data_IF_854832319743
#
_entry.id   IF_854832319743
#
_cell.length_a   1.000
_cell.length_b   1.000
_cell.length_c   1.000
_cell.angle_alpha   90.00
_cell.angle_beta   90.00
_cell.angle_gamma   90.00
#
_symmetry.space_group_name_H-M   'P 1'
#
loop_
_entity.id
_entity.type
_entity.pdbx_description
1 polymer ?
#
# COMPACT_ATOMS: atom_id res chain seq x y z
N UNK A 1 26.34 -4.41 89.19
CA UNK A 1 26.03 -4.90 87.90
C UNK A 1 24.92 -5.31 87.67
N UNK A 2 24.08 -4.89 87.03
CA UNK A 2 22.49 -5.10 86.74
C UNK A 2 22.78 -5.80 85.12
N UNK A 3 22.55 -6.77 84.90
CA UNK A 3 22.13 -6.85 83.68
C UNK A 3 20.67 -7.38 83.14
N UNK A 4 20.67 -6.16 82.47
CA UNK A 4 19.92 -5.84 81.37
C UNK A 4 19.09 -7.57 80.68
N UNK A 5 18.33 -7.83 81.24
CA UNK A 5 17.33 -8.74 80.24
C UNK A 5 16.92 -8.47 79.20
N UNK A 6 17.56 -8.55 78.17
CA UNK A 6 17.07 -8.14 76.53
C UNK A 6 15.94 -8.97 76.13
N UNK A 7 14.48 -8.05 76.40
CA UNK A 7 12.82 -8.99 76.14
C UNK A 7 13.01 -9.80 74.88
N UNK A 8 13.47 -10.63 74.54
CA UNK A 8 13.04 -11.66 73.73
C UNK A 8 11.77 -11.53 72.18
N UNK A 9 10.82 -11.23 73.11
CA UNK A 9 9.36 -11.19 72.26
C UNK A 9 9.41 -9.56 71.80
N UNK A 10 10.29 -8.20 71.77
CA UNK A 10 10.45 -7.04 71.47
C UNK A 10 11.16 -7.26 70.45
N UNK A 11 12.66 -7.94 70.47
CA UNK A 11 13.31 -7.74 69.39
C UNK A 11 12.80 -9.05 67.96
N UNK A 12 11.96 -9.92 68.14
CA UNK A 12 11.61 -10.58 67.62
C UNK A 12 10.24 -9.51 67.06
N UNK A 13 9.37 -8.91 67.25
CA UNK A 13 8.58 -8.23 66.57
C UNK A 13 8.72 -7.07 66.13
N UNK A 14 10.42 -6.34 66.47
CA UNK A 14 10.88 -5.31 65.81
C UNK A 14 11.57 -5.97 64.29
N UNK A 15 11.89 -7.33 64.51
CA UNK A 15 12.69 -7.63 63.49
C UNK A 15 11.53 -7.97 62.31
N UNK A 16 9.99 -8.36 62.87
CA UNK A 16 9.34 -8.97 62.16
C UNK A 16 8.76 -7.62 61.72
N UNK A 17 8.73 -6.44 62.13
CA UNK A 17 7.95 -5.14 61.49
C UNK A 17 9.28 -4.47 60.59
N UNK A 18 10.70 -4.66 60.36
CA UNK A 18 11.52 -4.70 59.51
C UNK A 18 11.38 -5.51 58.61
N UNK A 19 11.17 -7.08 58.49
CA UNK A 19 11.18 -7.71 57.41
C UNK A 19 10.25 -7.07 56.52
N UNK A 20 8.61 -6.84 57.23
CA UNK A 20 7.82 -6.14 56.47
C UNK A 20 7.88 -5.25 55.48
N UNK A 21 8.83 -4.40 56.06
CA UNK A 21 9.00 -3.12 55.84
C UNK A 21 10.03 -3.02 54.47
N UNK A 22 11.21 -3.92 54.88
CA UNK A 22 12.05 -4.44 53.94
C UNK A 22 11.18 -5.02 52.54
N UNK A 23 10.02 -6.22 52.86
CA UNK A 23 9.32 -7.23 51.45
C UNK A 23 8.61 -5.93 51.11
N UNK A 24 7.56 -4.95 51.99
CA UNK A 24 7.01 -3.64 51.23
C UNK A 24 8.00 -2.70 50.09
N UNK A 25 8.73 -2.34 50.35
CA UNK A 25 10.15 -1.67 49.69
C UNK A 25 10.62 -2.35 48.81
N UNK A 26 10.81 -3.62 48.60
CA UNK A 26 11.12 -4.58 47.65
C UNK A 26 9.94 -4.58 46.11
N UNK A 27 9.02 -5.36 46.98
CA UNK A 27 7.79 -5.16 46.45
C UNK A 27 7.11 -3.95 45.51
N UNK A 28 7.09 -2.68 45.48
CA UNK A 28 7.30 -1.54 45.46
C UNK A 28 8.76 -1.21 44.37
N UNK A 29 9.60 -1.63 44.63
CA UNK A 29 11.01 -1.58 43.89
C UNK A 29 10.53 -2.42 42.15
N UNK A 30 10.23 -3.99 42.80
CA UNK A 30 9.99 -4.60 41.28
C UNK A 30 8.75 -3.91 40.93
N UNK A 31 7.29 -3.42 41.43
CA UNK A 31 6.59 -2.67 40.44
C UNK A 31 7.05 -1.91 39.70
N UNK A 32 7.49 -0.66 40.46
CA UNK A 32 8.71 0.68 39.21
C UNK A 32 9.28 -0.05 38.44
N UNK A 33 9.81 -1.29 38.51
CA UNK A 33 11.21 -1.74 37.78
C UNK A 33 10.67 -2.27 36.79
N UNK A 34 9.08 -3.64 37.22
CA UNK A 34 8.30 -3.97 36.08
C UNK A 34 8.25 -2.91 35.09
N UNK A 35 6.91 -2.23 35.79
CA UNK A 35 7.03 -0.73 34.76
C UNK A 35 7.59 -0.15 33.63
N UNK A 36 8.97 0.09 34.64
CA UNK A 36 10.10 0.71 33.23
C UNK A 36 10.74 -0.27 32.56
N UNK A 37 11.01 -1.62 33.04
CA UNK A 37 11.30 -2.51 32.00
C UNK A 37 10.53 -3.32 30.97
N UNK A 38 8.93 -3.31 31.52
CA UNK A 38 7.95 -4.05 30.50
C UNK A 38 7.44 -2.59 29.50
N UNK A 39 7.64 -1.42 29.76
CA UNK A 39 6.94 -0.56 29.01
C UNK A 39 7.10 -0.97 27.22
N UNK A 40 8.10 -1.36 26.88
CA UNK A 40 8.67 -1.54 25.36
C UNK A 40 8.22 -3.49 25.03
N UNK A 41 7.91 -4.05 26.61
CA UNK A 41 7.55 -5.46 25.70
C UNK A 41 6.32 -5.52 25.70
N UNK A 42 5.94 -5.46 25.05
CA UNK A 42 4.06 -5.27 24.50
C UNK A 42 3.81 -6.72 23.99
N UNK A 43 3.41 -7.28 24.65
CA UNK A 43 3.17 -9.43 23.36
C UNK A 43 1.97 -8.98 23.15
N UNK A 44 1.88 -8.31 21.96
CA UNK A 44 0.78 -8.43 21.05
C UNK A 44 -0.24 -9.67 20.92
N UNK A 45 -1.27 -9.73 21.42
CA UNK A 45 -1.91 -11.45 21.32
C UNK A 45 -3.30 -11.13 20.30
N UNK A 46 -3.04 -10.04 19.46
CA UNK A 46 -4.56 -9.94 18.59
C UNK A 46 -4.17 -10.88 17.02
N UNK A 47 -4.93 -10.97 16.81
CA UNK A 47 -5.20 -11.87 15.55
C UNK A 47 -4.35 -11.19 14.13
N UNK A 48 -4.67 -9.86 14.08
CA UNK A 48 -4.39 -8.69 13.73
C UNK A 48 -2.98 -8.11 14.32
N UNK A 49 -1.89 -7.93 15.10
CA UNK A 49 -0.84 -7.92 15.75
C UNK A 49 -1.61 -5.85 15.64
N UNK A 50 -2.71 -5.79 16.28
CA UNK A 50 -3.19 -4.46 16.18
C UNK A 50 -2.54 -3.34 16.64
N UNK A 51 -1.37 -3.88 17.63
CA UNK A 51 -0.83 -2.96 18.77
C UNK A 51 1.07 -2.98 18.59
N UNK A 52 1.19 -3.75 17.04
CA UNK A 52 2.62 -3.71 17.03
C UNK A 52 2.84 -3.34 15.87
N UNK A 53 3.36 -2.12 15.55
CA UNK A 53 3.88 -1.20 14.28
C UNK A 53 4.46 -2.09 13.04
N UNK A 54 4.37 -1.82 11.88
CA UNK A 54 4.53 -2.52 10.99
C UNK A 54 6.52 -2.19 10.83
N UNK A 55 7.43 -2.98 10.35
CA UNK A 55 8.75 -2.59 9.98
C UNK A 55 8.75 -1.61 9.08
N UNK A 56 7.90 -1.20 8.19
CA UNK A 56 7.95 0.05 7.29
C UNK A 56 7.92 1.32 8.24
N UNK A 57 6.76 1.54 9.00
CA UNK A 57 6.61 2.67 10.18
C UNK A 57 7.60 2.46 10.79
N UNK A 58 8.20 1.66 11.50
CA UNK A 58 9.54 1.66 12.28
C UNK A 58 10.60 2.45 11.63
N UNK A 59 10.69 1.35 10.19
CA UNK A 59 11.77 2.38 9.45
C UNK A 59 11.71 4.17 8.85
N UNK A 60 10.50 4.29 8.90
CA UNK A 60 10.31 5.90 8.39
C UNK A 60 10.48 6.31 9.71
N UNK A 61 10.32 5.99 10.58
CA UNK A 61 10.01 6.72 12.13
C UNK A 61 11.74 7.03 12.60
N UNK A 62 12.42 5.72 12.07
CA UNK A 62 13.97 5.99 12.18
C UNK A 62 14.48 7.25 11.56
N UNK A 63 14.17 7.54 10.12
CA UNK A 63 14.15 8.07 9.25
C UNK A 63 14.78 9.43 9.39
N UNK A 64 13.29 9.72 10.81
CA UNK A 64 13.03 11.07 10.58
C UNK A 64 14.64 12.19 11.15
N UNK A 65 14.91 13.34 10.44
CA UNK A 65 15.95 13.80 10.97
C UNK A 65 15.60 15.45 11.28
N UNK A 66 14.12 15.84 10.39
CA UNK A 66 14.24 16.89 11.23
C UNK A 66 12.53 16.65 12.69
N UNK A 67 12.37 18.04 13.90
CA UNK A 67 11.23 17.44 14.46
C UNK A 67 10.24 18.29 13.94
N UNK A 68 8.98 16.75 14.51
CA UNK A 68 8.13 17.10 14.03
C UNK A 68 7.27 17.73 15.75
N UNK A 69 6.15 18.06 15.15
CA UNK A 69 4.93 18.54 16.76
C UNK A 69 3.53 17.69 16.20
N UNK A 70 3.67 16.93 16.89
CA UNK A 70 1.92 16.09 16.55
C UNK A 70 1.23 16.79 17.86
N UNK A 71 -0.01 17.48 17.65
CA UNK A 71 -1.03 17.80 18.25
C UNK A 71 -2.23 16.85 18.16
N UNK A 72 -2.65 16.27 19.27
CA UNK A 72 -3.75 15.52 18.84
C UNK A 72 -4.79 15.90 20.05
N UNK A 73 -6.15 16.11 19.69
CA UNK A 73 -7.38 16.36 20.36
C UNK A 73 -8.45 15.84 20.44
N UNK A 74 -8.61 15.51 21.59
CA UNK A 74 -10.16 14.26 21.60
C UNK A 74 -11.27 15.54 22.85
N UNK A 75 -12.24 15.66 22.29
CA UNK A 75 -13.01 16.07 23.60
C UNK A 75 -13.36 15.08 24.26
N UNK A 76 -11.97 14.33 25.47
CA UNK A 76 -13.22 13.74 26.04
C UNK A 76 -13.90 13.04 27.22
N UNK A 77 -13.88 14.61 27.51
CA UNK A 77 -14.97 14.77 28.77
C UNK A 77 -16.30 15.22 27.99
N UNK A 78 -16.48 15.53 26.77
CA UNK A 78 -17.89 15.69 26.16
C UNK A 78 -18.27 14.37 25.68
N UNK A 79 -17.51 13.97 24.96
CA UNK A 79 -17.60 12.49 24.68
C UNK A 79 -18.05 10.79 25.66
N UNK A 80 -17.54 10.95 26.81
CA UNK A 80 -17.93 9.94 27.72
C UNK A 80 -19.34 9.44 27.62
N UNK A 81 -20.21 9.99 26.78
CA UNK A 81 -21.65 9.49 25.97
C UNK A 81 -21.26 8.78 25.30
N UNK A 82 -20.11 8.30 24.58
CA UNK A 82 -19.87 7.68 23.16
C UNK A 82 -18.93 6.83 23.28
N UNK A 83 -19.17 5.64 24.11
CA UNK A 83 -17.47 4.56 24.58
C UNK A 83 -16.69 4.28 23.46
N UNK A 84 -17.65 3.69 22.44
CA UNK A 84 -16.98 2.98 21.48
C UNK A 84 -16.33 4.09 20.53
N UNK A 85 -16.61 5.58 20.67
CA UNK A 85 -15.72 6.37 20.33
C UNK A 85 -14.26 6.92 21.35
N UNK A 86 -14.71 6.82 22.53
CA UNK A 86 -13.41 6.83 23.69
C UNK A 86 -12.58 5.26 23.69
N UNK A 87 -12.72 4.04 23.37
CA UNK A 87 -11.89 2.88 23.13
C UNK A 87 -11.42 3.28 21.78
N UNK A 88 -11.61 4.23 20.57
CA UNK A 88 -10.59 4.07 19.51
C UNK A 88 -9.93 5.61 19.96
N UNK A 89 -10.52 6.60 20.31
CA UNK A 89 -9.50 7.68 20.57
C UNK A 89 -8.47 7.16 21.67
N UNK A 90 -8.30 6.13 22.39
CA UNK A 90 -7.65 6.17 23.48
C UNK A 90 -6.37 4.74 22.81
N UNK A 91 -7.03 4.19 21.51
CA UNK A 91 -5.90 3.76 20.50
C UNK A 91 -5.24 4.53 19.66
N UNK A 92 -5.85 5.06 19.04
CA UNK A 92 -5.02 6.53 18.44
C UNK A 92 -3.84 6.84 19.08
N UNK A 93 -4.13 7.15 20.88
CA UNK A 93 -3.25 7.86 21.49
C UNK A 93 -2.27 7.52 21.87
N UNK A 94 -2.58 5.91 22.51
CA UNK A 94 -1.47 4.90 22.36
C UNK A 94 -0.64 4.51 21.57
N UNK A 95 -0.99 4.98 19.72
CA UNK A 95 -0.14 4.55 18.96
C UNK A 95 0.52 6.05 18.50
N UNK A 96 0.13 6.93 18.56
CA UNK A 96 0.96 8.12 18.71
C UNK A 96 1.97 7.94 19.84
N UNK A 97 1.43 7.83 21.02
CA UNK A 97 2.97 7.57 22.05
C UNK A 97 3.38 6.97 21.77
N UNK A 98 3.35 5.43 20.89
CA UNK A 98 4.40 4.69 20.62
C UNK A 98 5.57 5.28 19.25
N UNK A 99 4.92 6.36 18.85
CA UNK A 99 5.60 6.99 17.54
C UNK A 99 6.26 7.90 18.08
N UNK A 100 5.84 8.88 19.08
CA UNK A 100 6.61 9.34 19.64
C UNK A 100 7.49 8.92 20.53
N UNK A 101 7.34 7.73 20.84
CA UNK A 101 9.01 6.83 21.84
C UNK A 101 9.66 6.20 20.40
N UNK A 102 9.02 5.86 19.45
CA UNK A 102 10.24 5.02 18.70
C UNK A 102 10.70 6.31 17.51
N UNK A 103 10.60 7.39 17.54
CA UNK A 103 11.04 8.17 17.11
C UNK A 103 12.05 8.66 17.43
N UNK A 104 12.68 9.09 18.80
CA UNK A 104 14.28 8.97 19.23
C UNK A 104 14.19 10.53 19.58
N UNK A 105 13.04 10.68 19.98
CA UNK A 105 12.94 12.58 19.96
C UNK A 105 12.33 13.20 19.00
N UNK A 106 12.63 12.45 17.90
CA UNK A 106 12.24 13.75 16.64
C UNK A 106 10.55 14.08 16.72
N UNK A 107 10.10 12.96 17.32
CA UNK A 107 8.46 13.32 17.32
C UNK A 107 7.76 14.09 18.81
N UNK A 108 7.09 15.02 18.65
CA UNK A 108 6.93 15.91 20.05
C UNK A 108 5.38 15.57 20.00
N UNK A 109 4.63 15.20 20.70
CA UNK A 109 3.20 14.99 20.97
C UNK A 109 2.90 15.49 22.26
N UNK A 110 2.05 16.84 21.72
CA UNK A 110 0.84 17.08 22.90
C UNK A 110 -0.73 16.77 22.62
N UNK A 111 -1.68 16.59 23.44
CA UNK A 111 -2.41 15.96 23.94
C UNK A 111 -3.58 17.08 24.24
N UNK A 112 -4.40 17.34 23.57
CA UNK A 112 -5.74 18.46 24.45
C UNK A 112 -7.08 18.44 24.15
N UNK A 113 -7.50 18.66 25.14
CA UNK A 113 -9.17 18.31 25.64
C UNK A 113 -10.19 19.48 25.42
N UNK A 114 -10.55 19.66 23.82
CA UNK A 114 -11.06 20.88 23.12
C UNK A 114 -12.68 20.62 24.11
N UNK A 115 -12.87 21.61 25.25
CA UNK A 115 -14.30 21.75 25.02
C UNK A 115 -14.93 23.06 24.62
N UNK A 116 -16.11 23.47 24.92
CA UNK A 116 -16.72 24.26 24.22
C UNK A 116 -16.58 25.72 25.23
N UNK A 117 -16.45 26.92 24.36
CA UNK A 117 -15.64 28.62 24.76
C UNK A 117 -14.58 28.22 25.47
N UNK A 118 -13.53 27.29 25.08
CA UNK A 118 -12.02 27.15 25.40
C UNK A 118 -11.52 27.70 24.28
N UNK A 119 -10.20 28.01 25.06
CA UNK A 119 -9.00 28.21 23.80
C UNK A 119 -8.42 27.16 23.12
N UNK A 120 -8.84 25.98 23.51
CA UNK A 120 -8.65 24.39 22.59
C UNK A 120 -9.24 24.34 21.65
N UNK A 121 -10.60 24.75 22.06
CA UNK A 121 -11.84 24.52 20.49
C UNK A 121 -11.25 25.63 19.94
N UNK A 122 -10.79 27.04 20.02
CA UNK A 122 -10.42 28.18 19.26
C UNK A 122 -8.96 27.33 18.14
N UNK A 123 -8.43 26.54 18.97
CA UNK A 123 -7.06 26.51 18.43
C UNK A 123 -7.39 24.94 17.58
N UNK A 124 -8.50 23.94 18.13
CA UNK A 124 -8.41 23.10 17.40
C UNK A 124 -9.20 23.26 15.28
N UNK A 125 -10.04 24.59 16.10
CA UNK A 125 -10.73 24.84 14.68
C UNK A 125 -9.90 26.07 13.69
N UNK A 126 -8.87 26.19 14.47
CA UNK A 126 -8.05 27.41 13.50
C UNK A 126 -7.12 26.36 12.87
N UNK A 127 -6.90 25.35 13.66
CA UNK A 127 -5.89 24.35 12.77
C UNK A 127 -6.40 23.33 11.50
N UNK A 128 -7.19 23.21 11.57
CA UNK A 128 -8.87 23.13 10.90
C UNK A 128 -8.97 21.53 11.35
N UNK A 129 -9.00 21.50 12.53
CA UNK A 129 -10.52 20.34 12.55
C UNK A 129 -11.80 20.21 12.54
N UNK A 130 -12.26 19.19 12.34
CA UNK A 130 -13.65 19.30 11.88
C UNK A 130 -14.30 18.63 13.38
N UNK A 131 -15.08 19.75 13.39
CA UNK A 131 -16.49 19.74 14.84
C UNK A 131 -17.52 18.93 14.43
N UNK A 132 -17.71 17.89 15.92
CA UNK A 132 -18.78 16.54 14.70
C UNK A 132 -20.04 17.10 16.06
N UNK A 133 -21.43 17.66 15.30
CA UNK A 133 -22.24 17.64 16.55
C UNK A 133 -22.60 16.20 17.02
N UNK A 134 -22.64 16.48 18.78
CA UNK A 134 -23.02 15.48 19.54
C UNK A 134 -24.66 15.35 19.35
N UNK A 135 -25.63 16.10 20.49
CA UNK A 135 -26.47 16.96 20.13
C UNK A 135 -27.28 17.72 19.45
N UNK A 136 -28.61 17.85 20.06
CA UNK A 136 -29.48 18.69 19.17
C UNK A 136 -29.07 20.33 20.08
N UNK A 137 -28.82 20.21 21.39
CA UNK A 137 -27.80 21.45 21.78
C UNK A 137 -26.54 22.36 21.37
N UNK A 138 -26.15 21.49 20.55
CA UNK A 138 -24.71 22.13 19.53
C UNK A 138 -23.24 21.70 20.05
N UNK A 139 -23.33 21.02 21.31
CA UNK A 139 -22.24 20.61 21.50
C UNK A 139 -21.17 19.62 20.03
N UNK A 140 -20.31 20.42 20.07
CA UNK A 140 -19.25 19.59 19.35
C UNK A 140 -17.97 18.76 19.93
N UNK A 141 -18.16 17.49 19.39
CA UNK A 141 -17.03 16.32 19.46
C UNK A 141 -15.54 16.79 18.57
N UNK A 142 -14.30 17.19 18.64
CA UNK A 142 -13.36 16.95 17.70
C UNK A 142 -12.64 16.00 18.43
N UNK A 143 -11.70 14.79 17.51
CA UNK A 143 -11.81 13.86 17.09
C UNK A 143 -10.35 13.83 15.88
N UNK A 144 -8.88 14.31 16.03
CA UNK A 144 -8.46 14.95 15.09
C UNK A 144 -6.89 14.84 15.59
N UNK A 145 -5.75 15.20 14.19
CA UNK A 145 -4.55 15.47 14.81
C UNK A 145 -4.07 16.78 13.48
N UNK A 146 -3.48 17.34 14.11
CA UNK A 146 -2.63 18.56 13.59
C UNK A 146 -1.09 18.39 13.56
N UNK A 147 -0.22 18.17 12.82
CA UNK A 147 0.99 18.11 12.46
C UNK A 147 2.06 19.31 12.15
N UNK A 148 2.79 19.24 12.55
CA UNK A 148 3.83 20.67 11.69
C UNK A 148 5.18 20.37 12.17
N UNK A 149 5.63 20.50 10.78
CA UNK A 149 7.25 20.84 10.86
C UNK A 149 8.37 21.34 11.04
N UNK A 150 9.38 21.38 10.99
CA UNK A 150 10.61 22.77 11.40
C UNK A 150 10.33 23.49 9.94
N UNK A 151 9.77 23.91 9.26
CA UNK A 151 9.47 24.90 8.35
C UNK A 151 8.33 25.49 7.92
N UNK A 152 7.31 25.13 9.36
CA UNK A 152 5.55 25.27 9.43
C UNK A 152 4.99 25.09 8.17
N UNK A 153 5.19 23.81 7.67
CA UNK A 153 4.60 22.76 6.93
C UNK A 153 2.99 22.04 7.79
N UNK A 154 2.22 22.34 7.78
CA UNK A 154 1.08 22.25 8.41
C UNK A 154 0.17 20.69 7.66
N UNK A 155 0.04 19.74 8.21
CA UNK A 155 -0.96 18.02 7.45
C UNK A 155 -1.92 18.08 8.76
N UNK A 156 -2.91 18.19 8.46
CA UNK A 156 -4.14 17.73 9.45
C UNK A 156 -4.86 16.75 9.22
N UNK A 157 -5.43 15.61 9.94
CA UNK A 157 -6.68 14.80 9.74
C UNK A 157 -7.86 15.36 10.31
N UNK A 158 -8.65 16.33 9.85
CA UNK A 158 -9.72 16.38 10.28
C UNK A 158 -10.44 16.23 11.54
N UNK A 159 -10.98 14.41 11.47
CA UNK A 159 -11.59 13.83 12.18
C UNK A 159 -11.45 12.39 12.15
N UNK A 160 -11.47 11.65 12.83
CA UNK A 160 -11.00 10.12 12.82
C UNK A 160 -12.00 9.07 12.93
N UNK A 161 -12.27 8.70 11.63
CA UNK A 161 -13.26 7.94 11.22
C UNK A 161 -13.11 6.62 11.79
N UNK A 162 -14.06 5.91 12.47
CA UNK A 162 -14.30 4.55 13.29
C UNK A 162 -14.34 3.55 12.49
N UNK A 163 -14.87 4.08 10.86
CA UNK A 163 -15.09 2.85 10.11
C UNK A 163 -13.72 2.14 9.26
N UNK A 164 -12.47 3.45 9.48
CA UNK A 164 -11.20 3.35 9.38
C UNK A 164 -9.88 2.92 10.15
N UNK A 165 -10.43 2.40 11.01
CA UNK A 165 -9.57 2.02 12.32
C UNK A 165 -8.57 0.77 12.02
N UNK A 166 -9.19 0.05 11.38
CA UNK A 166 -8.00 -0.72 10.41
C UNK A 166 -6.91 -0.07 9.79
N UNK A 167 -6.96 1.22 9.11
CA UNK A 167 -6.10 1.43 8.31
C UNK A 167 -5.38 2.70 9.22
N UNK A 168 -5.47 2.38 10.72
CA UNK A 168 -4.87 3.81 11.33
C UNK A 168 -3.67 4.06 11.34
N UNK A 169 -2.80 2.61 11.54
CA UNK A 169 -1.36 3.12 11.43
C UNK A 169 -1.16 3.61 9.86
N UNK A 170 -1.66 2.77 8.61
CA UNK A 170 -1.36 3.81 7.84
C UNK A 170 -1.61 5.01 7.34
N UNK A 171 -2.79 5.50 8.24
CA UNK A 171 -2.92 7.12 7.88
C UNK A 171 -2.04 8.23 8.76
N UNK A 172 -1.68 7.35 9.67
CA UNK A 172 -0.69 8.20 10.80
C UNK A 172 0.70 8.41 9.97
N UNK A 173 0.84 6.90 9.55
CA UNK A 173 2.58 6.60 8.87
C UNK A 173 2.54 7.84 8.17
N UNK A 174 1.25 8.25 6.89
CA UNK A 174 1.13 9.03 5.57
C UNK A 174 1.07 10.28 6.48
N UNK A 175 0.93 10.70 7.72
CA UNK A 175 0.61 11.74 8.27
C UNK A 175 2.50 12.51 8.47
N UNK A 176 3.03 11.49 9.22
CA UNK A 176 4.04 11.72 9.58
C UNK A 176 4.73 11.19 8.53
N UNK A 177 4.97 10.76 7.79
CA UNK A 177 5.72 10.81 6.46
C UNK A 177 5.91 12.28 5.57
N UNK A 178 4.65 12.38 5.69
CA UNK A 178 4.86 13.51 4.78
C UNK A 178 5.02 15.27 5.67
N UNK A 179 4.75 15.15 6.81
CA UNK A 179 5.73 15.92 7.62
C UNK A 179 7.05 15.86 7.22
N UNK A 180 7.82 14.66 7.89
CA UNK A 180 9.37 14.54 7.64
C UNK A 180 9.99 14.59 6.60
N UNK A 181 9.12 14.51 5.29
CA UNK A 181 9.79 14.39 4.09
C UNK A 181 8.65 15.29 3.18
N UNK A 182 9.21 16.94 3.40
CA UNK A 182 8.26 17.59 3.20
C UNK A 182 8.60 17.93 0.76
N UNK A 183 9.76 17.42 0.63
CA UNK A 183 9.86 16.56 -0.79
C UNK A 183 9.96 15.53 -1.13
N UNK A 184 8.19 15.79 -2.24
CA UNK A 184 7.98 14.46 -2.65
C UNK A 184 8.80 13.76 -3.67
N UNK A 185 9.19 12.39 -3.66
CA UNK A 185 10.00 11.89 -4.72
C UNK A 185 8.90 12.33 -5.62
N UNK A 186 9.19 11.96 -7.14
CA UNK A 186 9.17 12.10 -8.68
C UNK A 186 8.78 10.65 -9.02
N UNK A 187 7.74 10.42 -9.86
CA UNK A 187 7.49 9.38 -10.16
C UNK A 187 6.84 9.74 -11.52
N UNK A 188 7.47 9.40 -12.50
CA UNK A 188 7.52 9.28 -13.80
C UNK A 188 6.07 8.22 -14.59
N UNK A 189 5.29 8.57 -15.03
CA UNK A 189 4.55 6.97 -15.36
C UNK A 189 4.28 7.51 -16.68
N UNK A 190 3.83 5.61 -17.34
CA UNK A 190 4.03 5.98 -18.55
C UNK A 190 2.88 4.67 -18.76
N UNK A 191 1.51 4.77 -19.53
CA UNK A 191 0.40 3.79 -19.37
C UNK A 191 -0.34 4.36 -20.47
N UNK A 192 -1.24 2.69 -21.28
CA UNK A 192 -2.35 2.56 -21.83
C UNK A 192 -3.49 2.58 -21.25
N UNK A 193 -3.38 2.08 -20.06
CA UNK A 193 -5.00 2.49 -19.47
C UNK A 193 -4.63 3.71 -18.62
N UNK A 194 -6.15 4.56 -18.48
CA UNK A 194 -6.45 5.60 -18.34
C UNK A 194 -6.40 5.80 -16.83
N UNK A 195 -5.32 5.99 -16.11
CA UNK A 195 -5.21 5.66 -14.90
C UNK A 195 -5.59 7.59 -14.02
N UNK A 196 -4.93 8.67 -15.31
CA UNK A 196 -5.38 9.68 -15.23
C UNK A 196 -6.90 9.99 -15.15
N UNK A 197 -7.28 9.26 -15.51
CA UNK A 197 -8.91 9.71 -15.71
C UNK A 197 -9.00 9.72 -17.20
N UNK A 198 -10.02 9.74 -17.89
CA UNK A 198 -10.52 10.12 -19.18
C UNK A 198 -9.80 11.45 -19.99
N UNK A 199 -10.29 11.52 -20.83
CA UNK A 199 -9.81 12.39 -21.41
C UNK A 199 -10.63 13.59 -21.38
N UNK A 200 -12.04 13.27 -21.11
CA UNK A 200 -13.60 14.07 -20.85
C UNK A 200 -13.48 14.96 -19.95
N UNK A 201 -13.08 14.36 -18.51
CA UNK A 201 -12.63 14.45 -17.57
C UNK A 201 -11.88 15.32 -17.00
N UNK A 202 -10.71 15.41 -18.01
CA UNK A 202 -9.45 16.47 -18.05
C UNK A 202 -9.92 17.66 -18.47
N UNK A 203 -10.64 17.73 -19.50
CA UNK A 203 -10.80 18.59 -20.84
C UNK A 203 -11.86 19.35 -20.38
N UNK A 204 -12.64 18.73 -19.95
CA UNK A 204 -14.08 19.71 -19.48
C UNK A 204 -14.38 20.18 -18.25
N UNK A 205 -14.52 21.64 -18.30
CA UNK A 205 -14.57 21.97 -16.62
C UNK A 205 -15.61 21.59 -16.08
N UNK A 206 -15.67 21.07 -14.94
CA UNK A 206 -16.55 20.44 -13.87
C UNK A 206 -17.37 19.01 -14.33
N UNK A 207 -16.35 18.26 -15.05
CA UNK A 207 -16.67 16.92 -15.40
C UNK A 207 -16.55 16.30 -14.32
N UNK A 208 -17.00 15.19 -13.72
CA UNK A 208 -16.27 14.05 -12.44
C UNK A 208 -15.31 13.65 -12.39
N UNK A 209 -14.34 14.00 -11.56
CA UNK A 209 -13.39 13.40 -11.46
C UNK A 209 -13.48 11.46 -11.77
N UNK A 210 -12.79 10.73 -12.61
CA UNK A 210 -12.77 9.24 -12.76
C UNK A 210 -11.81 9.01 -12.64
N UNK A 211 -10.57 9.52 -12.15
CA UNK A 211 -8.88 8.90 -12.44
C UNK A 211 -9.21 7.65 -11.68
N UNK A 212 -8.23 7.14 -11.73
CA UNK A 212 -8.59 5.59 -10.52
C UNK A 212 -8.14 5.91 -8.87
N UNK A 213 -8.09 5.05 -8.18
CA UNK A 213 -7.84 5.41 -6.66
C UNK A 213 -6.54 5.30 -6.52
N UNK A 214 -5.65 4.71 -7.40
CA UNK A 214 -4.66 4.18 -7.19
C UNK A 214 -3.10 5.81 -7.87
N UNK A 215 -4.03 6.44 -9.06
CA UNK A 215 -3.85 7.65 -9.28
C UNK A 215 -4.12 8.79 -8.38
N UNK A 216 -5.06 9.01 -8.02
CA UNK A 216 -5.16 9.99 -6.28
C UNK A 216 -4.22 9.66 -5.68
N UNK A 217 -4.24 8.43 -5.23
CA UNK A 217 -3.20 7.97 -3.89
C UNK A 217 -1.61 7.90 -4.21
N UNK A 218 -1.33 7.81 -5.80
CA UNK A 218 0.08 8.34 -6.06
C UNK A 218 0.62 10.10 -5.84
N UNK A 219 -0.55 10.66 -6.40
CA UNK A 219 -0.56 11.99 -6.36
C UNK A 219 -0.84 12.07 -4.78
N UNK A 220 -1.01 12.09 -3.84
CA UNK A 220 -0.95 12.16 -2.14
C UNK A 220 0.24 12.08 -1.76
N UNK A 221 0.82 11.02 -2.65
CA UNK A 221 2.45 10.97 -2.00
C UNK A 221 3.86 11.20 -2.28
N UNK A 222 3.77 11.16 -3.67
CA UNK A 222 4.27 11.64 -5.10
C UNK A 222 4.39 12.76 -5.70
N UNK A 223 5.50 13.24 -6.47
CA UNK A 223 4.97 14.44 -7.47
C UNK A 223 4.99 13.17 -8.41
N UNK A 224 4.06 13.27 -9.15
CA UNK A 224 3.28 12.54 -10.86
C UNK A 224 3.43 12.95 -11.52
N UNK A 225 4.23 12.94 -12.86
CA UNK A 225 4.46 12.99 -14.08
C UNK A 225 3.83 12.18 -15.42
N UNK A 226 2.69 11.97 -15.63
CA UNK A 226 2.03 11.22 -16.72
C UNK A 226 3.10 11.70 -18.04
N UNK A 227 4.10 10.43 -18.41
CA UNK A 227 4.72 10.77 -19.80
C UNK A 227 3.81 9.88 -20.90
N UNK A 228 4.63 10.34 -22.35
CA UNK A 228 4.07 9.77 -23.01
C UNK A 228 4.07 8.86 -23.64
N UNK A 229 3.19 7.47 -25.09
CA UNK A 229 3.84 5.92 -24.71
C UNK A 229 5.32 6.19 -26.07
N UNK A 230 5.52 7.37 -26.34
CA UNK A 230 6.16 8.19 -27.34
C UNK A 230 7.47 8.77 -26.87
N UNK A 231 7.50 8.88 -25.82
CA UNK A 231 8.43 9.99 -25.19
C UNK A 231 9.88 9.18 -25.57
N UNK A 232 10.71 9.92 -25.86
CA UNK A 232 12.01 9.66 -26.17
C UNK A 232 13.27 9.96 -25.04
N UNK A 233 12.96 10.55 -23.79
CA UNK A 233 13.39 10.54 -22.50
C UNK A 233 12.34 10.44 -21.25
N UNK A 234 13.00 9.54 -20.64
CA UNK A 234 12.37 10.02 -18.99
C UNK A 234 13.15 10.58 -18.19
N UNK A 235 12.19 11.63 -17.67
CA UNK A 235 12.71 12.60 -17.26
C UNK A 235 13.95 12.34 -15.98
N UNK A 236 14.98 13.27 -15.70
CA UNK A 236 16.18 12.62 -15.40
C UNK A 236 16.38 12.94 -13.69
N UNK A 237 15.45 13.74 -13.52
CA UNK A 237 14.93 13.96 -12.16
C UNK A 237 13.66 12.63 -11.33
N UNK A 238 13.24 12.01 -12.33
CA UNK A 238 12.90 10.90 -11.73
C UNK A 238 13.09 9.96 -10.93
N UNK A 239 12.36 9.84 -10.00
CA UNK A 239 12.85 8.39 -8.64
C UNK A 239 12.28 7.27 -9.04
N UNK A 240 11.41 7.30 -9.39
CA UNK A 240 10.80 6.23 -10.07
C UNK A 240 9.99 6.02 -11.73
N UNK A 241 10.36 5.27 -12.07
CA UNK A 241 9.47 5.27 -13.67
C UNK A 241 8.34 4.08 -13.20
N UNK A 242 6.78 4.09 -13.92
CA UNK A 242 5.50 3.38 -13.40
C UNK A 242 5.47 2.81 -15.16
N UNK A 243 5.74 1.88 -15.56
CA UNK A 243 4.74 1.57 -16.63
C UNK A 243 3.76 0.40 -16.43
N UNK A 244 2.56 1.40 -17.04
CA UNK A 244 1.30 0.29 -16.64
C UNK A 244 1.10 -0.20 -17.84
N UNK A 245 0.95 -1.29 -18.39
CA UNK A 245 0.21 -1.76 -19.44
C UNK A 245 0.65 -1.06 -20.98
N UNK A 246 2.00 -0.86 -20.85
CA UNK A 246 2.83 -0.46 -22.01
C UNK A 246 2.26 -1.31 -23.54
N UNK A 247 1.20 -1.04 -24.28
CA UNK A 247 0.39 -1.96 -25.22
C UNK A 247 1.14 -1.21 -26.30
N UNK A 248 1.57 -0.24 -26.78
CA UNK A 248 2.24 0.55 -28.16
C UNK A 248 3.54 1.52 -27.81
N UNK A 249 4.34 0.64 -26.91
CA UNK A 249 5.45 1.38 -26.62
C UNK A 249 6.21 1.50 -28.12
N UNK A 250 6.96 2.19 -28.70
CA UNK A 250 7.53 2.11 -30.13
C UNK A 250 8.81 1.82 -29.50
N UNK A 251 9.93 1.59 -30.46
CA UNK A 251 11.45 1.58 -30.61
C UNK A 251 12.50 2.60 -29.86
N UNK A 252 11.78 3.94 -29.73
CA UNK A 252 12.41 4.81 -29.31
C UNK A 252 12.12 4.66 -27.65
N UNK A 253 10.96 5.21 -27.52
CA UNK A 253 10.28 4.93 -26.08
C UNK A 253 11.03 3.73 -25.39
N UNK A 254 11.10 2.24 -25.79
CA UNK A 254 11.80 1.40 -25.56
C UNK A 254 13.22 2.00 -25.03
N UNK A 255 14.01 2.57 -25.92
CA UNK A 255 14.80 2.97 -25.51
C UNK A 255 15.36 3.81 -24.36
N UNK A 256 14.39 4.83 -24.54
CA UNK A 256 14.52 5.71 -23.72
C UNK A 256 14.23 5.24 -22.08
N UNK A 257 13.61 3.85 -22.18
CA UNK A 257 13.45 3.35 -20.81
C UNK A 257 14.68 2.40 -20.44
N UNK A 258 15.15 1.86 -21.48
CA UNK A 258 16.52 0.97 -21.24
C UNK A 258 17.40 1.82 -20.50
N UNK A 259 17.73 3.51 -21.21
CA UNK A 259 18.61 4.58 -20.96
C UNK A 259 18.35 4.73 -19.60
N UNK A 260 17.17 4.89 -19.19
CA UNK A 260 16.58 5.49 -17.59
C UNK A 260 17.59 4.31 -17.00
N UNK A 261 17.28 3.29 -17.57
CA UNK A 261 17.65 1.70 -16.07
C UNK A 261 18.84 1.58 -15.96
N UNK A 262 19.68 1.85 -16.92
CA UNK A 262 21.25 2.11 -17.49
C UNK A 262 21.58 2.81 -16.49
N UNK A 263 21.13 4.17 -16.55
CA UNK A 263 21.85 5.23 -15.59
C UNK A 263 21.38 4.93 -13.91
N UNK A 264 20.86 4.04 -13.39
CA UNK A 264 20.40 3.26 -12.20
C UNK A 264 19.03 3.66 -12.10
N UNK A 265 18.26 3.74 -12.82
CA UNK A 265 17.08 4.03 -12.50
C UNK A 265 15.60 2.95 -12.24
N UNK A 266 15.06 3.33 -11.32
CA UNK A 266 14.48 2.14 -10.85
C UNK A 266 13.30 1.77 -11.41
N UNK A 267 12.55 0.59 -12.10
CA UNK A 267 10.87 0.94 -12.60
C UNK A 267 10.17 -0.71 -11.76
N UNK A 268 9.06 0.06 -11.98
CA UNK A 268 7.80 -1.29 -11.50
C UNK A 268 6.95 -1.13 -13.21
N UNK A 269 7.25 -2.44 -13.54
CA UNK A 269 6.73 -2.91 -14.64
C UNK A 269 4.88 -3.74 -14.65
N UNK A 270 4.25 -2.74 -14.74
CA UNK A 270 2.85 -3.87 -14.80
C UNK A 270 2.30 -4.18 -16.20
N UNK A 271 2.88 -5.85 -16.17
CA UNK A 271 2.59 -6.09 -17.45
C UNK A 271 1.51 -7.00 -17.64
N UNK A 272 0.90 -7.25 -19.00
CA UNK A 272 -0.65 -7.99 -18.95
C UNK A 272 -0.60 -8.51 -19.90
N UNK A 273 -0.96 -9.82 -20.17
CA UNK A 273 -1.24 -10.79 -21.43
C UNK A 273 -2.84 -11.13 -21.77
N UNK A 274 -3.55 -10.44 -21.34
CA UNK A 274 -4.64 -9.59 -21.30
C UNK A 274 -4.97 -8.92 -20.30
N UNK A 275 -5.66 -7.49 -20.39
CA UNK A 275 -6.12 -6.35 -19.99
C UNK A 275 -7.74 -6.65 -19.44
N UNK A 276 -7.88 -6.58 -18.93
CA UNK A 276 -9.98 -7.18 -18.07
C UNK A 276 -10.02 -5.61 -18.69
N UNK A 277 -9.54 -4.24 -17.89
CA UNK A 277 -10.15 -3.31 -18.03
C UNK A 277 -10.36 -2.73 -19.99
N UNK A 278 -9.00 -2.72 -20.79
CA UNK A 278 -8.97 -2.63 -21.66
C UNK A 278 -10.37 -3.59 -22.39
N UNK A 279 -10.70 -4.99 -22.20
CA UNK A 279 -11.52 -5.64 -22.68
C UNK A 279 -13.07 -5.40 -22.62
N UNK A 280 -12.47 -4.75 -21.21
CA UNK A 280 -14.38 -4.18 -20.81
C UNK A 280 -14.79 -2.48 -21.48
N UNK A 281 -14.03 -1.66 -22.02
CA UNK A 281 -14.00 -0.59 -22.69
C UNK A 281 -14.89 -0.83 -23.65
N UNK A 282 -15.81 0.41 -23.52
CA UNK A 282 -17.09 0.22 -24.51
C UNK A 282 -16.70 1.15 -25.91
N UNK A 283 -15.89 1.22 -25.93
CA UNK A 283 -15.44 2.61 -27.21
C UNK A 283 -14.11 1.66 -27.81
N UNK A 284 -13.61 0.69 -27.28
CA UNK A 284 -12.87 -0.23 -28.13
C UNK A 284 -14.08 -1.68 -28.39
N UNK A 285 -15.15 -1.94 -28.18
CA UNK A 285 -15.87 -3.00 -28.74
C UNK A 285 -17.43 -2.31 -29.43
N UNK A 286 -16.82 -0.70 -30.04
CA UNK A 286 -17.74 -0.29 -30.81
C UNK A 286 -17.50 -0.31 -32.38
N UNK A 287 -16.27 -1.50 -32.82
CA UNK A 287 -16.05 -1.39 -34.23
C UNK A 287 -16.41 -2.64 -34.70
N UNK A 288 -16.28 -2.90 -35.78
CA UNK A 288 -16.72 -4.07 -37.24
C UNK A 288 -16.45 -5.27 -36.50
N UNK A 289 -15.10 -5.22 -36.19
CA UNK A 289 -14.82 -6.81 -35.31
C UNK A 289 -13.85 -6.31 -34.13
N UNK A 290 -14.34 -7.33 -33.72
CA UNK A 290 -13.87 -8.00 -31.93
C UNK A 290 -12.60 -7.38 -32.12
N UNK A 291 -12.16 -6.16 -31.36
CA UNK A 291 -10.75 -5.52 -31.17
C UNK A 291 -9.99 -7.07 -30.18
N UNK A 292 -9.70 -7.37 -30.58
CA UNK A 292 -8.36 -8.36 -29.68
C UNK A 292 -7.69 -7.36 -28.86
N UNK A 293 -8.01 -7.34 -27.37
CA UNK A 293 -6.92 -6.75 -26.63
C UNK A 293 -5.84 -7.25 -26.86
N UNK A 294 -4.53 -6.33 -27.08
CA UNK A 294 -3.28 -6.49 -27.15
C UNK A 294 -2.52 -6.79 -25.75
N UNK A 295 -1.86 -8.02 -25.22
CA UNK A 295 -1.25 -7.40 -23.72
C UNK A 295 -0.10 -6.85 -24.08
N UNK A 296 0.36 -6.17 -22.66
CA UNK A 296 1.52 -5.29 -22.63
C UNK A 296 2.97 -5.98 -22.70
N UNK A 297 3.55 -5.86 -23.40
CA UNK A 297 4.88 -6.86 -23.67
C UNK A 297 6.39 -5.55 -24.22
N UNK A 298 6.91 -5.88 -23.57
CA UNK A 298 8.50 -5.52 -23.35
C UNK A 298 9.59 -6.57 -23.44
N UNK A 299 9.50 -7.43 -24.45
CA UNK A 299 10.05 -8.20 -24.02
C UNK A 299 11.85 -8.57 -23.83
N UNK A 300 12.21 -7.28 -25.08
CA UNK A 300 13.93 -6.83 -25.49
C UNK A 300 14.35 -6.62 -24.17
N UNK A 301 13.41 -5.23 -23.37
CA UNK A 301 14.16 -4.97 -22.38
C UNK A 301 13.76 -6.09 -20.79
N UNK A 302 13.05 -6.90 -20.90
CA UNK A 302 12.62 -7.63 -19.84
C UNK A 302 13.97 -8.40 -19.91
N UNK A 303 14.55 -9.31 -21.00
CA UNK A 303 15.25 -10.49 -21.38
C UNK A 303 16.69 -9.83 -20.87
N UNK A 304 17.20 -8.22 -21.37
CA UNK A 304 18.18 -7.70 -21.33
C UNK A 304 18.24 -7.71 -19.25
N UNK A 305 17.08 -7.66 -18.67
CA UNK A 305 16.93 -7.34 -17.40
C UNK A 305 17.46 -8.87 -16.70
N UNK A 306 17.19 -9.81 -17.28
CA UNK A 306 17.31 -11.22 -16.76
C UNK A 306 15.63 -11.59 -16.40
N UNK A 307 14.73 -11.64 -16.78
CA UNK A 307 13.57 -11.95 -17.37
C UNK A 307 12.72 -12.43 -18.25
N UNK A 308 11.55 -12.99 -18.24
CA UNK A 308 10.46 -13.13 -19.42
C UNK A 308 9.45 -12.99 -19.12
N UNK A 309 8.02 -12.88 -19.71
CA UNK A 309 6.78 -13.03 -19.96
C UNK A 309 6.13 -13.75 -20.84
N UNK A 310 6.25 -14.54 -21.07
CA UNK A 310 5.20 -15.17 -22.46
C UNK A 310 4.35 -14.46 -22.45
N UNK A 311 3.87 -13.95 -23.43
CA UNK A 311 2.44 -13.24 -23.83
C UNK A 311 1.28 -13.77 -24.31
N UNK A 312 1.70 -15.55 -24.73
CA UNK A 312 0.24 -15.82 -25.00
C UNK A 312 -0.20 -17.00 -23.71
N UNK A 313 0.14 -17.21 -22.32
CA UNK A 313 -0.02 -17.51 -21.12
C UNK A 313 -0.90 -16.60 -20.25
N UNK A 314 -1.93 -16.86 -20.26
CA UNK A 314 -2.91 -16.23 -18.56
C UNK A 314 -2.99 -17.53 -17.82
N UNK A 315 -2.58 -17.53 -16.76
CA UNK A 315 -2.36 -17.70 -15.19
C UNK A 315 -3.45 -18.36 -14.27
N UNK A 316 -4.04 -19.56 -14.19
CA UNK A 316 -5.01 -19.38 -13.13
C UNK A 316 -4.71 -20.33 -11.91
N UNK A 317 -5.40 -20.65 -10.97
CA UNK A 317 -5.17 -21.29 -9.92
C UNK A 317 -6.44 -21.85 -9.33
N UNK A 318 -6.53 -23.41 -9.32
CA UNK A 318 -7.59 -23.92 -8.67
C UNK A 318 -7.86 -23.54 -7.39
N UNK A 319 -7.05 -23.11 -6.35
CA UNK A 319 -6.97 -23.31 -5.00
C UNK A 319 -7.78 -21.73 -4.40
N UNK A 320 -6.92 -21.09 -5.50
CA UNK A 320 -7.14 -19.59 -5.55
C UNK A 320 -8.27 -18.74 -6.04
N UNK A 321 -9.17 -19.47 -6.89
CA UNK A 321 -10.15 -19.27 -7.57
C UNK A 321 -11.12 -18.52 -7.06
N UNK A 322 -11.64 -17.28 -7.55
CA UNK A 322 -12.62 -16.18 -7.32
C UNK A 322 -13.97 -16.84 -7.29
N UNK A 323 -14.96 -16.62 -6.75
CA UNK A 323 -16.35 -17.17 -7.18
C UNK A 323 -16.99 -15.82 -7.73
N UNK A 324 -17.39 -16.04 -9.09
CA UNK A 324 -17.85 -15.47 -10.01
C UNK A 324 -19.55 -15.52 -10.29
N UNK A 325 -20.16 -14.85 -10.70
CA UNK A 325 -21.15 -14.85 -11.12
C UNK A 325 -21.40 -14.60 -12.28
N UNK A 326 -21.82 -15.87 -13.10
CA UNK A 326 -22.28 -16.24 -14.92
C UNK A 326 -23.32 -16.17 -15.43
N UNK A 327 -23.69 -15.52 -16.38
CA UNK A 327 -25.32 -15.96 -16.84
C UNK A 327 -25.25 -16.83 -18.14
N UNK A 328 -26.12 -17.64 -17.29
CA UNK A 328 -25.97 -19.46 -17.89
C UNK A 328 -27.34 -19.06 -18.87
N UNK A 329 -27.35 -20.18 -19.90
CA UNK A 329 -28.63 -19.96 -20.97
C UNK A 329 -29.20 -21.33 -20.62
N UNK A 330 -30.22 -20.91 -20.01
CA UNK A 330 -31.84 -22.39 -19.46
C UNK A 330 -32.37 -22.73 -20.93
N UNK A 331 -32.76 -23.45 -20.75
CA UNK A 331 -33.92 -23.77 -21.68
C UNK A 331 -35.44 -22.59 -21.93
N UNK A 332 -35.89 -22.20 -20.71
CA UNK A 332 -37.03 -21.47 -20.42
C UNK A 332 -36.58 -19.54 -19.99
N UNK A 333 -35.27 -19.42 -19.07
CA UNK A 333 -34.92 -18.24 -18.68
C UNK A 333 -32.93 -18.30 -18.12
N UNK A 334 -32.84 -17.13 -18.97
CA UNK A 334 -31.29 -16.82 -17.78
C UNK A 334 -31.35 -17.18 -16.82
N UNK A 335 -30.10 -17.38 -15.98
CA UNK A 335 -30.06 -18.10 -14.71
C UNK A 335 -28.88 -17.43 -14.41
N UNK A 336 -28.19 -16.83 -12.94
CA UNK A 336 -27.10 -16.84 -12.84
C UNK A 336 -26.54 -18.25 -12.09
N UNK A 337 -25.17 -18.56 -12.48
CA UNK A 337 -24.73 -19.52 -11.57
C UNK A 337 -23.60 -19.30 -11.27
N UNK A 338 -23.04 -19.39 -9.87
CA UNK A 338 -21.95 -18.83 -8.81
C UNK A 338 -20.84 -19.91 -9.55
N UNK A 339 -19.77 -19.31 -10.12
CA UNK A 339 -18.67 -20.70 -10.64
C UNK A 339 -17.23 -20.00 -9.74
N UNK A 340 -16.57 -20.95 -9.16
CA UNK A 340 -15.37 -20.54 -8.99
C UNK A 340 -14.63 -20.56 -10.50
N UNK A 341 -13.82 -19.44 -11.00
CA UNK A 341 -13.36 -19.11 -12.00
C UNK A 341 -11.22 -19.32 -11.81
N UNK A 342 -10.59 -19.91 -11.86
CA UNK A 342 -9.69 -20.26 -11.77
C UNK A 342 -8.66 -19.04 -12.61
N UNK A 343 -8.85 -18.32 -13.20
CA UNK A 343 -8.12 -17.32 -13.96
C UNK A 343 -8.39 -15.69 -13.21
N UNK A 344 -9.90 -15.91 -12.45
CA UNK A 344 -9.42 -14.80 -11.25
C UNK A 344 -8.78 -14.71 -9.54
N UNK A 345 -7.87 -14.90 -9.43
CA UNK A 345 -7.10 -14.80 -8.41
C UNK A 345 -7.43 -13.99 -6.73
N UNK A 346 -7.79 -14.87 -6.18
CA UNK A 346 -7.38 -14.04 -4.41
C UNK A 346 -6.46 -14.72 -3.95
N UNK A 347 -5.21 -14.00 -3.54
CA UNK A 347 -3.82 -14.52 -3.27
C UNK A 347 -3.79 -13.87 -1.95
N UNK A 348 -3.68 -15.00 -1.15
CA UNK A 348 -3.25 -14.47 0.35
C UNK A 348 -1.61 -14.54 0.84
N UNK A 349 -1.73 -14.32 2.16
CA UNK A 349 -0.09 -14.24 2.63
C UNK A 349 0.85 -15.30 2.39
N UNK A 350 -0.11 -16.58 2.25
CA UNK A 350 0.82 -17.48 1.96
C UNK A 350 1.54 -18.14 0.66
N UNK A 351 1.11 -17.08 -0.57
CA UNK A 351 1.61 -16.87 -1.62
C UNK A 351 2.26 -15.44 -1.84
N UNK A 352 2.48 -14.73 -0.89
CA UNK A 352 2.91 -13.73 -1.06
C UNK A 352 4.94 -13.59 -0.32
N UNK A 353 6.04 -12.98 -0.25
CA UNK A 353 7.10 -13.22 -0.01
C UNK A 353 6.89 -12.68 1.30
N UNK A 354 7.30 -12.99 2.55
CA UNK A 354 7.20 -12.49 3.33
C UNK A 354 8.08 -11.59 4.10
N UNK A 355 9.43 -11.67 3.20
CA UNK A 355 10.87 -11.44 3.50
C UNK A 355 11.15 -10.60 2.84
N UNK A 356 10.22 -10.01 2.11
CA UNK A 356 10.09 -8.57 1.35
C UNK A 356 9.33 -7.24 1.39
N UNK A 357 9.61 -6.20 1.69
CA UNK A 357 8.76 -5.13 2.54
C UNK A 357 7.76 -4.59 1.51
N UNK A 358 7.47 -4.90 0.34
CA UNK A 358 6.35 -5.04 -0.86
C UNK A 358 5.56 -6.14 -0.45
N UNK A 359 5.59 -7.11 -0.50
CA UNK A 359 4.48 -8.34 -0.36
C UNK A 359 4.42 -8.49 1.17
N UNK A 360 5.15 -8.19 2.13
CA UNK A 360 5.06 -9.02 3.41
C UNK A 360 3.66 -8.46 4.61
N UNK A 361 3.42 -7.11 4.38
CA UNK A 361 2.26 -6.46 4.82
C UNK A 361 0.99 -6.50 3.76
N UNK A 362 1.33 -7.26 2.47
CA UNK A 362 -0.28 -7.39 2.07
C UNK A 362 -1.20 -8.58 2.81
N UNK A 363 -2.19 -8.38 3.13
CA UNK A 363 -3.13 -9.68 3.44
C UNK A 363 -3.89 -10.10 2.45
N UNK A 364 -4.45 -9.32 1.59
CA UNK A 364 -5.33 -9.74 0.12
C UNK A 364 -4.71 -9.09 -1.15
N UNK A 365 -4.50 -10.22 -2.32
CA UNK A 365 -4.05 -9.09 -3.66
C UNK A 365 -5.21 -10.22 -4.50
N UNK A 366 -5.89 -9.09 -5.45
CA UNK A 366 -6.59 -9.99 -6.33
C UNK A 366 -6.03 -9.51 -7.71
N UNK A 367 -5.89 -10.84 -8.55
CA UNK A 367 -5.49 -10.80 -9.76
C UNK A 367 -6.40 -11.24 -10.75
N UNK A 368 -6.69 -10.55 -11.96
CA UNK A 368 -7.53 -10.95 -13.18
C UNK A 368 -6.58 -11.33 -14.20
N UNK A 369 -6.70 -12.50 -14.59
CA UNK A 369 -5.94 -13.20 -16.06
C UNK A 369 -4.71 -12.66 -15.86
N UNK A 370 -3.87 -12.93 -14.70
CA UNK A 370 -2.16 -12.31 -14.79
C UNK A 370 -1.69 -13.38 -15.86
N UNK A 371 -0.37 -12.60 -16.17
CA UNK A 371 0.58 -13.89 -16.70
C UNK A 371 1.50 -14.58 -15.68
N UNK A 372 2.44 -14.86 -16.14
CA UNK A 372 3.96 -15.32 -15.10
C UNK A 372 5.41 -14.58 -16.00
N UNK A 373 5.81 -14.79 -14.98
CA UNK A 373 7.23 -14.43 -15.05
C UNK A 373 7.95 -15.32 -14.89
N UNK A 374 9.29 -15.58 -15.83
CA UNK A 374 10.39 -16.39 -15.52
C UNK A 374 12.09 -15.85 -15.27
N UNK A 375 12.97 -16.20 -14.80
CA UNK A 375 14.53 -15.71 -14.99
C UNK A 375 15.14 -16.46 -15.94
N UNK A 376 15.68 -15.36 -16.88
CA UNK A 376 16.44 -15.61 -18.05
C UNK A 376 17.90 -16.63 -17.56
N UNK A 377 18.20 -17.83 -18.38
CA UNK A 377 18.90 -18.08 -17.82
C UNK A 377 20.31 -17.54 -18.44
N UNK A 378 21.73 -17.59 -17.10
CA UNK A 378 22.85 -16.36 -17.43
C UNK A 378 22.50 -15.38 -17.21
N UNK A 379 21.52 -14.79 -16.68
CA UNK A 379 21.26 -13.11 -16.00
C UNK A 379 22.28 -12.84 -15.09
N UNK A 380 22.30 -11.76 -15.21
CA UNK A 380 23.12 -11.07 -14.18
C UNK A 380 22.78 -10.55 -12.81
N UNK A 381 21.55 -10.89 -13.28
CA UNK A 381 20.43 -10.00 -11.91
C UNK A 381 20.03 -11.61 -10.91
N UNK A 382 19.38 -10.51 -9.96
CA UNK A 382 18.94 -11.89 -8.67
C UNK A 382 17.70 -11.43 -9.24
N UNK A 383 16.85 -12.61 -9.66
CA UNK A 383 15.29 -12.92 -9.55
C UNK A 383 15.29 -13.22 -8.40
N UNK A 384 13.76 -12.80 -7.54
CA UNK A 384 13.26 -12.75 -6.43
C UNK A 384 11.89 -13.20 -6.74
N UNK A 385 10.87 -14.11 -6.39
CA UNK A 385 10.03 -14.17 -6.88
C UNK A 385 9.42 -13.42 -5.56
N UNK A 386 7.77 -12.52 -5.40
CA UNK A 386 7.22 -11.29 -4.75
C UNK A 386 6.04 -12.72 -4.44
N UNK A 387 5.17 -12.45 -5.65
CA UNK A 387 4.17 -13.26 -5.37
C UNK A 387 3.57 -15.07 -6.21
N UNK A 388 3.55 -15.44 -6.05
CA UNK A 388 3.32 -16.85 -6.70
C UNK A 388 2.13 -18.11 -6.67
N UNK A 389 1.41 -18.83 -7.21
CA UNK A 389 0.18 -19.50 -7.17
C UNK A 389 0.58 -20.81 -5.96
N UNK A 390 -0.14 -21.17 -5.84
CA UNK A 390 -0.18 -22.70 -5.63
C UNK A 390 0.35 -23.64 -6.57
N UNK A 391 0.37 -25.24 -5.85
CA UNK A 391 0.66 -26.16 -6.71
C UNK A 391 -0.33 -26.47 -7.74
N UNK A 392 -2.13 -26.25 -7.48
CA UNK A 392 -2.99 -26.12 -8.17
C UNK A 392 -2.94 -25.01 -9.31
N UNK A 393 -1.94 -23.99 -9.44
CA UNK A 393 -1.55 -23.63 -10.48
C UNK A 393 -1.58 -24.40 -12.08
N UNK A 394 -1.74 -23.00 -12.85
CA UNK A 394 -1.96 -23.73 -14.77
C UNK A 394 -2.22 -22.50 -15.57
N UNK A 395 -1.86 -22.95 -16.99
CA UNK A 395 -1.95 -22.54 -18.20
C UNK A 395 -3.51 -22.27 -18.35
N UNK A 396 -4.07 -21.49 -18.71
CA UNK A 396 -5.47 -21.18 -19.05
C UNK A 396 -5.34 -20.69 -20.26
N UNK A 397 -6.87 -20.35 -21.12
CA UNK A 397 -6.53 -20.29 -23.19
C UNK A 397 -6.50 -18.67 -22.60
N UNK A 398 -5.73 -17.89 -23.34
CA UNK A 398 -5.71 -16.64 -23.51
C UNK A 398 -7.03 -16.40 -24.26
N UNK A 399 -7.36 -17.27 -25.78
CA UNK A 399 -8.26 -16.53 -26.57
C UNK A 399 -9.55 -16.81 -25.87
N UNK A 400 -9.72 -17.68 -24.76
CA UNK A 400 -11.10 -17.80 -24.30
C UNK A 400 -11.07 -16.82 -22.79
N UNK A 401 -10.25 -16.36 -22.60
CA UNK A 401 -10.23 -15.01 -21.82
C UNK A 401 -10.45 -13.55 -22.61
N UNK A 402 -9.94 -13.53 -23.80
CA UNK A 402 -10.36 -12.65 -25.00
C UNK A 402 -11.72 -12.31 -25.28
N UNK A 403 -12.34 -13.36 -25.02
CA UNK A 403 -13.90 -13.34 -25.61
C UNK A 403 -14.35 -12.99 -24.40
N UNK A 404 -14.18 -13.03 -23.33
CA UNK A 404 -14.49 -12.32 -22.44
C UNK A 404 -15.87 -13.27 -21.47
N UNK A 405 -16.77 -12.74 -20.68
CA UNK A 405 -17.32 -13.12 -19.69
C UNK A 405 -18.23 -14.68 -20.36
N UNK A 406 -18.17 -14.47 -21.30
CA UNK A 406 -19.51 -15.72 -22.01
C UNK A 406 -18.52 -17.03 -22.24
N UNK A 407 -17.51 -17.26 -21.99
CA UNK A 407 -16.27 -18.52 -22.32
C UNK A 407 -15.91 -18.66 -20.70
N UNK A 408 -16.00 -18.06 -19.60
CA UNK A 408 -15.65 -18.53 -18.20
C UNK A 408 -16.35 -19.87 -17.93
N UNK A 409 -17.34 -20.55 -18.08
CA UNK A 409 -17.50 -21.82 -17.80
C UNK A 409 -16.79 -22.70 -18.62
N UNK A 410 -16.39 -22.57 -19.90
CA UNK A 410 -15.56 -23.04 -20.71
C UNK A 410 -14.38 -23.60 -20.51
N UNK A 411 -13.99 -21.93 -19.73
CA UNK A 411 -12.42 -21.95 -19.60
C UNK A 411 -12.08 -22.75 -18.08
N UNK A 412 -13.34 -22.98 -17.68
CA UNK A 412 -13.17 -23.73 -15.99
C UNK A 412 -13.15 -24.92 -15.98
N UNK A 413 -13.97 -25.27 -17.08
CA UNK A 413 -13.93 -27.17 -17.75
C UNK A 413 -12.67 -27.26 -17.82
N UNK A 414 -11.92 -26.27 -18.49
CA UNK A 414 -10.60 -26.61 -19.63
C UNK A 414 -9.78 -26.91 -19.05
N UNK A 415 -9.89 -25.95 -18.02
CA UNK A 415 -8.37 -25.66 -16.62
C UNK A 415 -7.43 -26.56 -16.10
N UNK A 416 -6.92 -27.11 -16.37
CA UNK A 416 -5.90 -28.28 -16.03
C UNK A 416 -4.70 -27.58 -14.51
N UNK A 417 -4.61 -27.95 -13.49
CA UNK A 417 -3.12 -27.75 -12.66
C UNK A 417 -2.41 -28.36 -13.52
N UNK A 418 -1.40 -27.16 -13.47
CA UNK A 418 0.10 -28.05 -14.08
C UNK A 418 1.63 -27.48 -13.03
N UNK A 419 1.76 -26.75 -11.51
CA UNK A 419 2.30 -26.57 -11.19
C UNK A 419 2.38 -25.23 -10.64
N UNK A 420 2.76 -24.60 -10.24
CA UNK A 420 3.13 -23.61 -9.07
C UNK A 420 4.22 -22.46 -10.53
N UNK A 421 3.83 -21.03 -10.68
CA UNK A 421 3.91 -20.29 -11.28
C UNK A 421 4.46 -18.85 -10.55
N UNK A 422 5.54 -17.92 -10.96
CA UNK A 422 5.53 -16.63 -10.45
C UNK A 422 4.71 -15.56 -11.21
N UNK A 423 4.12 -14.91 -10.32
CA UNK A 423 3.07 -13.39 -10.93
C UNK A 423 3.90 -12.34 -10.79
N UNK A 424 4.79 -12.51 -9.53
CA UNK A 424 5.66 -10.76 -9.66
C UNK A 424 6.63 -11.18 -8.95
N UNK A 425 7.85 -10.87 -9.73
CA UNK A 425 9.02 -10.94 -8.91
C UNK A 425 9.73 -9.86 -9.05
N UNK A 426 11.05 -9.22 -7.96
CA UNK A 426 12.18 -8.06 -7.69
C UNK A 426 13.46 -8.91 -8.87
N UNK A 427 13.80 -7.84 -9.67
CA UNK A 427 15.09 -8.26 -10.24
C UNK A 427 15.94 -7.06 -9.52
N UNK A 428 16.95 -7.67 -8.90
CA UNK A 428 17.89 -6.76 -8.67
C UNK A 428 19.35 -7.23 -9.28
N UNK A 429 20.30 -6.10 -9.06
CA UNK A 429 21.36 -6.27 -9.59
C UNK A 429 21.93 -5.99 -11.49
N UNK A 430 23.30 -6.16 -11.55
CA UNK A 430 23.82 -5.36 -13.03
C UNK A 430 22.72 -6.15 -13.90
N UNK A 431 22.20 -4.69 -14.70
CA UNK A 431 21.85 -5.06 -16.44
C UNK A 431 22.60 -5.01 -17.20
N UNK A 432 22.00 -5.55 -18.55
CA UNK A 432 22.49 -5.09 -19.99
C UNK A 432 21.68 -3.91 -20.50
N UNK A 433 22.08 -3.61 -21.45
CA UNK A 433 21.15 -2.61 -22.18
C UNK A 433 20.71 -3.40 -23.60
N UNK A 434 19.66 -3.14 -24.11
CA UNK A 434 18.54 -4.00 -24.91
C UNK A 434 19.17 -3.52 -26.11
N UNK A 435 19.82 -2.20 -26.21
CA UNK A 435 20.25 -1.39 -27.18
C UNK A 435 21.64 -1.54 -27.36
N UNK A 436 22.56 -2.71 -27.29
CA UNK A 436 23.72 -3.03 -27.44
C UNK A 436 24.44 -1.78 -28.47
N UNK A 437 23.80 -1.23 -29.93
CA UNK A 437 24.21 -0.68 -31.12
C UNK A 437 23.91 1.00 -31.00
N UNK A 438 23.61 1.16 -29.91
CA UNK A 438 23.08 2.81 -29.52
C UNK A 438 21.50 2.79 -29.99
N UNK A 439 21.35 3.70 -30.04
CA UNK A 439 19.70 4.27 -30.50
C UNK A 439 19.05 3.75 -31.83
N UNK A 440 17.57 3.59 -31.73
CA UNK A 440 17.25 3.12 -33.09
C UNK A 440 16.91 4.06 -33.40
N UNK A 441 17.10 3.52 -35.07
CA UNK A 441 17.46 4.97 -36.36
C UNK A 441 15.53 5.41 -36.37
N UNK A 442 15.40 6.62 -36.57
CA UNK A 442 14.29 7.44 -36.82
C UNK A 442 13.66 6.89 -37.95
N UNK A 443 12.16 6.74 -38.13
CA UNK A 443 11.38 6.15 -38.69
C UNK A 443 11.73 6.64 -40.35
N UNK A 444 12.15 6.22 -41.31
CA UNK A 444 11.55 6.35 -42.45
C UNK A 444 10.26 7.05 -42.73
N UNK A 445 10.35 8.25 -43.11
CA UNK A 445 9.24 9.02 -43.06
C UNK A 445 9.20 9.27 -44.77
N UNK A 446 8.32 7.90 -45.19
CA UNK A 446 8.54 8.19 -46.51
C UNK A 446 7.88 9.43 -47.56
N UNK A 447 8.73 9.81 -48.67
CA UNK A 447 8.29 11.13 -49.30
C UNK A 447 7.06 11.29 -49.21
N UNK A 448 5.56 10.19 -49.73
CA UNK A 448 4.63 10.85 -49.91
C UNK A 448 4.11 11.76 -48.45
N UNK A 449 4.35 11.46 -47.24
CA UNK A 449 4.03 12.24 -46.24
C UNK A 449 4.70 13.53 -45.94
N UNK A 450 5.69 13.60 -46.82
CA UNK A 450 5.96 15.44 -46.79
C UNK A 450 5.36 16.05 -47.98
N UNK A 451 4.52 15.70 -48.51
CA UNK A 451 3.67 16.39 -49.89
C UNK A 451 2.58 16.91 -49.29
N UNK A 452 1.67 16.72 -47.85
CA UNK A 452 0.68 16.47 -47.21
C UNK A 452 0.95 18.07 -45.89
#
# INVERSE_FOLDING_TARGET
MADQVKNPVRQRNLLSVLSLIIIAVLFVGVVIFSNQAFRSARLDLTEDRLFTLSDGTKQILSEIDEPITLRYYYSATIAEELPDVGVYAQRVQDMLEEYAALAGGKIRLEIFDPQPFTDEEDHAVAVGLQGVPLNQGGDLVYFGLSGTNATDYQQVIPFFDQQRERFLEYDLTRHVYNLAFPKKPKIAVMSDVPLSGSEYSRQVPDAPDDSWTVWRQLNELFEVEEILQQATTVPDDADLLLLAHPEKIDERSKYAVDQYVMRGGKVIALLDPHSEVQASDPQRRRGPSPVVVAGSSIPELLKSWGAEIPTTDVIGDAALARRVQVPTQGPVASRVAAIDYPMWLAIGPEQLNQDDLVTSELSLLHLASPGHIKPVEGATTTFTPLVTTTDEGGIGDLNLAQQGSGQVLEQTNRFKPSGSFVLAARLTGPVKSAFPDGPPKPPVVSELERSI
#
